data_IF_141873138560
#
_entry.id   IF_141873138560
#
_cell.length_a   1.000
_cell.length_b   1.000
_cell.length_c   1.000
_cell.angle_alpha   90.00
_cell.angle_beta   90.00
_cell.angle_gamma   90.00
#
_symmetry.space_group_name_H-M   'P 1'
#
loop_
_entity.id
_entity.type
_entity.pdbx_description
1 polymer ?
#
# COMPACT_ATOMS: atom_id res chain seq x y z
N UNK A 1 13.39 2.85 19.27
CA UNK A 1 14.01 1.79 19.34
C UNK A 1 13.63 0.81 17.43
N UNK A 2 14.81 1.38 16.91
CA UNK A 2 14.52 1.22 15.42
C UNK A 2 14.42 -0.49 14.83
N UNK A 3 13.40 -0.46 14.29
CA UNK A 3 12.53 -1.85 13.97
C UNK A 3 13.36 -1.71 12.71
N UNK A 4 14.67 -0.71 12.38
CA UNK A 4 15.42 -1.66 10.67
C UNK A 4 15.96 -3.00 11.15
N UNK A 5 15.68 -3.64 10.24
CA UNK A 5 15.89 -5.43 10.18
C UNK A 5 16.98 -4.84 9.54
N UNK A 6 18.61 -5.22 9.63
CA UNK A 6 19.33 -4.86 9.06
C UNK A 6 19.27 -5.90 7.75
N UNK A 7 18.05 -6.27 6.88
CA UNK A 7 17.92 -6.97 5.64
C UNK A 7 16.92 -6.74 4.73
N UNK A 8 17.71 -6.21 3.59
CA UNK A 8 16.75 -5.82 2.47
C UNK A 8 16.40 -7.34 1.72
N UNK A 9 15.41 -7.24 1.05
CA UNK A 9 14.63 -7.89 0.17
C UNK A 9 13.62 -7.78 -0.65
N UNK A 10 13.51 -8.32 -1.58
CA UNK A 10 12.71 -8.13 -3.41
C UNK A 10 11.24 -8.58 -3.17
N UNK A 11 10.49 -8.06 -3.35
CA UNK A 11 9.09 -8.59 -3.47
C UNK A 11 8.27 -7.56 -4.21
N UNK A 12 6.78 -7.97 -4.79
CA UNK A 12 6.05 -6.98 -5.36
C UNK A 12 5.77 -5.59 -4.73
N UNK A 13 5.46 -4.59 -5.29
CA UNK A 13 5.26 -2.63 -5.03
C UNK A 13 4.02 -3.36 -4.67
N UNK A 14 4.29 -2.85 -2.96
CA UNK A 14 3.00 -2.55 -2.06
C UNK A 14 1.99 -1.35 -2.43
N UNK A 15 3.14 -0.04 -3.15
CA UNK A 15 1.99 0.82 -3.80
C UNK A 15 1.69 0.51 -5.28
N UNK A 16 1.53 -0.36 -5.70
CA UNK A 16 1.03 -0.95 -7.11
C UNK A 16 -0.13 -0.81 -7.16
N UNK A 17 -1.09 0.32 -7.63
CA UNK A 17 -2.64 0.18 -7.69
C UNK A 17 -3.71 -1.24 -7.30
N UNK A 18 -4.66 -1.03 -6.60
CA UNK A 18 -5.35 -2.41 -6.55
C UNK A 18 -5.85 -2.41 -7.89
N UNK A 19 -5.38 -3.75 -8.77
CA UNK A 19 -5.53 -4.33 -9.78
C UNK A 19 -6.73 -5.18 -9.55
N UNK A 20 -7.93 -5.20 -10.62
CA UNK A 20 -8.49 -6.38 -11.05
C UNK A 20 -7.25 -7.86 -10.69
N UNK A 21 -7.05 -8.63 -9.88
CA UNK A 21 -6.31 -9.92 -10.56
C UNK A 21 -7.12 -10.35 -11.51
N UNK A 22 -6.94 -10.57 -12.39
CA UNK A 22 -7.36 -11.32 -13.69
C UNK A 22 -8.31 -12.55 -13.33
N UNK A 23 -8.03 -12.95 -11.73
CA UNK A 23 -8.47 -14.38 -11.46
C UNK A 23 -9.68 -13.35 -10.56
N UNK A 24 -10.97 -13.83 -11.22
CA UNK A 24 -11.77 -13.06 -9.96
C UNK A 24 -11.71 -14.24 -9.03
N UNK A 25 -12.25 -13.54 -7.73
CA UNK A 25 -12.22 -14.57 -6.23
C UNK A 25 -13.01 -15.62 -6.68
N UNK A 26 -13.87 -15.61 -7.37
CA UNK A 26 -14.95 -16.28 -7.90
C UNK A 26 -14.65 -17.69 -8.35
N UNK A 27 -13.30 -17.31 -9.46
CA UNK A 27 -12.72 -18.56 -9.81
C UNK A 27 -11.77 -19.17 -8.97
N UNK A 28 -10.96 -18.13 -8.14
CA UNK A 28 -9.97 -18.76 -7.08
C UNK A 28 -10.66 -19.49 -5.81
N UNK A 29 -11.95 -19.00 -5.22
CA UNK A 29 -12.85 -19.44 -4.00
C UNK A 29 -13.76 -20.07 -4.81
N UNK A 30 -13.33 -21.08 -5.50
CA UNK A 30 -14.56 -22.34 -5.63
C UNK A 30 -14.93 -22.84 -4.18
N UNK A 31 -16.05 -22.86 -3.60
CA UNK A 31 -16.36 -23.61 -2.60
C UNK A 31 -15.81 -24.68 -2.81
N UNK A 32 -14.82 -25.12 -1.90
CA UNK A 32 -14.19 -26.58 -1.64
C UNK A 32 -14.81 -27.37 -0.43
N UNK A 33 -16.19 -27.71 -1.15
CA UNK A 33 -16.80 -28.51 -0.32
C UNK A 33 -16.10 -29.64 0.32
N UNK A 34 -15.57 -29.27 1.11
CA UNK A 34 -14.40 -30.67 1.84
C UNK A 34 -14.84 -31.85 1.93
N UNK A 35 -15.84 -32.12 0.80
CA UNK A 35 -16.23 -34.04 1.19
C UNK A 35 -15.71 -34.52 -0.02
N UNK A 36 -15.06 -35.42 0.65
CA UNK A 36 -14.26 -36.47 0.28
C UNK A 36 -14.08 -36.78 -1.47
N UNK A 37 -12.56 -36.60 -1.89
CA UNK A 37 -12.81 -37.11 -3.04
C UNK A 37 -11.58 -36.49 -4.13
N UNK A 38 -11.80 -35.37 -4.29
CA UNK A 38 -11.04 -34.27 -5.38
C UNK A 38 -10.14 -33.22 -4.84
N UNK A 39 -9.28 -33.36 -4.27
CA UNK A 39 -8.26 -32.16 -3.81
C UNK A 39 -7.57 -31.69 -5.35
N UNK A 40 -8.28 -31.67 -6.02
CA UNK A 40 -7.27 -31.53 -7.22
C UNK A 40 -6.59 -30.23 -7.41
N UNK A 41 -6.97 -28.97 -7.01
CA UNK A 41 -6.61 -27.76 -7.23
C UNK A 41 -6.36 -26.78 -5.84
N UNK A 42 -5.80 -27.38 -4.71
CA UNK A 42 -5.63 -26.66 -3.78
C UNK A 42 -4.67 -25.62 -3.45
N UNK A 43 -3.76 -25.20 -4.71
CA UNK A 43 -2.86 -24.34 -4.92
C UNK A 43 -3.37 -23.05 -5.93
N UNK A 44 -4.89 -23.40 -6.03
CA UNK A 44 -5.58 -22.04 -6.37
C UNK A 44 -6.85 -21.45 -4.94
N UNK A 45 -7.13 -22.17 -4.16
CA UNK A 45 -8.04 -21.81 -3.52
C UNK A 45 -7.15 -20.57 -2.38
N UNK A 46 -8.42 -19.42 -2.34
CA UNK A 46 -7.90 -18.48 -1.95
C UNK A 46 -8.64 -18.17 -0.66
N UNK A 47 -7.70 -18.32 0.86
CA UNK A 47 -8.66 -18.57 2.32
C UNK A 47 -8.22 -16.75 2.61
N UNK A 48 -9.50 -16.45 3.73
CA UNK A 48 -9.79 -15.33 4.96
C UNK A 48 -8.34 -14.84 4.76
N UNK A 49 -7.57 -13.25 5.00
CA UNK A 49 -6.32 -13.40 5.29
C UNK A 49 -4.98 -12.78 3.70
N UNK A 50 -3.99 -12.94 4.13
CA UNK A 50 -2.77 -12.91 3.19
C UNK A 50 -2.56 -14.07 2.51
N UNK A 51 -2.51 -14.13 1.17
CA UNK A 51 -2.22 -14.62 0.30
C UNK A 51 -0.82 -14.34 -0.71
N UNK A 52 -0.08 -15.00 -1.38
CA UNK A 52 1.55 -14.66 -2.18
C UNK A 52 0.73 -15.29 -3.46
N UNK A 53 0.12 -14.68 -4.19
CA UNK A 53 -0.21 -15.30 -5.80
C UNK A 53 1.17 -14.80 -6.87
N UNK A 54 1.28 -15.79 -7.72
CA UNK A 54 2.65 -15.83 -8.35
C UNK A 54 2.59 -17.33 -9.25
N UNK A 55 3.58 -17.12 -10.43
CA UNK A 55 3.85 -18.33 -11.36
C UNK A 55 4.96 -19.56 -10.68
N UNK A 56 4.08 -20.45 -10.79
CA UNK A 56 5.34 -21.41 -10.19
C UNK A 56 6.57 -22.01 -11.60
N UNK A 57 7.69 -21.71 -11.56
CA UNK A 57 7.84 -22.43 -12.83
C UNK A 57 8.69 -23.02 -13.30
N UNK A 58 8.44 -24.20 -11.92
CA UNK A 58 8.75 -26.02 -11.87
C UNK A 58 7.80 -26.65 -13.11
N UNK A 59 8.61 -26.87 -14.43
CA UNK A 59 8.38 -27.47 -14.89
C UNK A 59 7.18 -29.34 -14.83
N UNK A 60 7.94 -29.88 -13.54
CA UNK A 60 7.00 -30.52 -12.79
C UNK A 60 5.85 -30.25 -12.07
N UNK A 61 5.71 -29.19 -12.00
CA UNK A 61 4.61 -29.02 -11.10
C UNK A 61 3.53 -28.88 -11.48
N UNK A 62 2.45 -29.26 -10.43
CA UNK A 62 0.70 -29.63 -10.86
C UNK A 62 0.09 -28.72 -11.49
N UNK A 63 0.03 -27.11 -11.09
CA UNK A 63 -0.28 -26.25 -11.81
C UNK A 63 0.29 -26.20 -12.87
N UNK A 64 1.17 -26.25 -13.14
CA UNK A 64 1.72 -26.01 -14.77
C UNK A 64 0.95 -27.01 -15.69
N UNK A 65 -0.11 -27.92 -14.94
CA UNK A 65 -1.11 -28.92 -15.95
C UNK A 65 -2.13 -28.45 -16.17
N UNK A 66 -2.09 -27.04 -15.80
CA UNK A 66 -3.72 -26.64 -15.77
C UNK A 66 -3.28 -25.53 -16.97
N UNK A 67 -4.69 -25.24 -17.17
CA UNK A 67 -5.03 -23.63 -17.98
C UNK A 67 -4.86 -22.85 -16.99
N UNK A 68 -4.40 -22.55 -16.24
CA UNK A 68 -3.53 -21.40 -15.31
C UNK A 68 -2.40 -21.30 -15.53
N UNK A 69 -1.19 -22.26 -16.41
CA UNK A 69 0.06 -22.24 -16.58
C UNK A 69 0.46 -22.07 -15.18
N UNK A 70 0.77 -22.79 -14.20
CA UNK A 70 1.37 -22.74 -13.61
C UNK A 70 1.13 -21.38 -12.23
N UNK A 71 0.14 -21.19 -12.27
CA UNK A 71 -0.70 -20.35 -11.09
C UNK A 71 -0.69 -20.80 -9.75
N UNK A 72 -0.12 -19.92 -9.07
CA UNK A 72 -0.03 -20.43 -7.61
C UNK A 72 -0.73 -19.64 -6.59
N UNK A 73 -1.07 -20.14 -5.41
CA UNK A 73 -1.55 -19.53 -4.67
C UNK A 73 -0.90 -19.97 -3.12
N UNK A 74 -0.22 -19.02 -2.15
CA UNK A 74 0.66 -19.62 -1.37
C UNK A 74 -0.04 -18.75 0.26
N UNK A 75 -1.23 -19.46 0.73
CA UNK A 75 -2.00 -18.85 1.86
C UNK A 75 -1.22 -18.82 2.72
N UNK A 76 -1.27 -17.22 3.54
CA UNK A 76 -0.40 -17.09 4.78
C UNK A 76 -1.32 -17.06 5.86
N UNK A 77 -2.21 -16.37 6.03
CA UNK A 77 -3.35 -16.33 6.37
C UNK A 77 -3.42 -15.37 7.74
N UNK A 78 -4.03 -15.19 8.54
CA UNK A 78 -4.28 -13.52 9.46
C UNK A 78 -3.30 -13.91 9.98
N UNK A 79 -2.80 -12.65 10.76
CA UNK A 79 -0.95 -13.15 11.84
C UNK A 79 -0.81 -11.37 11.41
N UNK A 80 0.88 -11.40 11.95
CA UNK A 80 1.88 -10.59 11.63
C UNK A 80 2.63 -11.06 10.30
N UNK A 81 2.93 -10.23 9.68
CA UNK A 81 3.31 -10.78 8.46
C UNK A 81 4.40 -10.59 7.98
N UNK A 82 5.75 -11.00 7.92
CA UNK A 82 7.17 -10.32 7.18
C UNK A 82 7.43 -11.21 5.61
N UNK A 83 7.37 -10.82 5.12
CA UNK A 83 7.85 -11.86 3.39
C UNK A 83 9.26 -12.51 3.68
N UNK A 84 10.40 -11.30 4.12
CA UNK A 84 11.65 -12.19 4.55
C UNK A 84 11.66 -13.32 5.51
N UNK A 85 10.36 -13.38 6.26
CA UNK A 85 10.43 -14.26 7.14
C UNK A 85 9.59 -15.98 7.04
N UNK A 86 8.60 -15.47 5.76
CA UNK A 86 8.23 -16.59 4.76
C UNK A 86 9.40 -17.29 3.86
N UNK A 87 10.34 -16.60 3.32
CA UNK A 87 11.37 -17.25 2.70
C UNK A 87 12.08 -18.42 3.54
N UNK A 88 12.08 -19.63 2.77
CA UNK A 88 13.49 -20.40 3.04
C UNK A 88 14.28 -20.66 1.84
N UNK A 89 15.45 -20.46 2.32
CA UNK A 89 16.67 -19.88 1.72
C UNK A 89 16.76 -18.51 0.62
N UNK A 90 15.87 -17.60 1.10
CA UNK A 90 15.65 -16.55 0.28
C UNK A 90 14.41 -16.69 -1.12
N UNK A 91 13.71 -17.95 -1.16
CA UNK A 91 12.33 -17.67 -1.66
C UNK A 91 11.03 -18.38 -0.84
N UNK A 92 10.00 -18.14 -1.33
CA UNK A 92 8.82 -18.41 -1.08
C UNK A 92 8.43 -19.74 -1.78
N UNK A 93 8.17 -20.74 -1.08
CA UNK A 93 7.47 -22.29 -1.72
C UNK A 93 6.17 -22.55 -2.48
N UNK A 94 6.43 -22.98 -3.81
CA UNK A 94 4.90 -23.24 -4.16
C UNK A 94 4.28 -24.08 -3.21
N UNK A 95 2.85 -24.24 -2.76
CA UNK A 95 2.43 -24.71 -2.18
C UNK A 95 1.98 -26.57 -2.74
N UNK A 96 1.97 -26.64 -4.12
CA UNK A 96 1.36 -27.73 -4.83
C UNK A 96 2.77 -29.04 -4.78
N UNK A 97 4.41 -27.96 -5.16
CA UNK A 97 5.58 -28.94 -5.79
C UNK A 97 6.29 -28.58 -4.60
N UNK A 98 6.37 -27.57 -3.54
CA UNK A 98 7.63 -27.26 -3.07
C UNK A 98 8.97 -26.60 -3.74
N UNK A 99 8.70 -26.15 -5.20
CA UNK A 99 9.98 -25.35 -5.75
C UNK A 99 9.72 -23.84 -5.13
N UNK A 100 10.82 -23.49 -5.19
CA UNK A 100 10.44 -21.85 -5.21
C UNK A 100 9.77 -20.66 -6.31
N UNK A 101 8.99 -20.23 -5.84
CA UNK A 101 8.52 -19.36 -6.73
C UNK A 101 7.95 -17.85 -6.16
N UNK A 102 8.43 -16.87 -7.15
CA UNK A 102 8.36 -15.42 -7.14
C UNK A 102 6.98 -14.90 -7.21
N UNK A 103 6.40 -14.18 -5.65
CA UNK A 103 5.31 -14.01 -5.70
C UNK A 103 5.58 -12.66 -6.86
N UNK A 104 3.90 -12.24 -7.71
CA UNK A 104 3.91 -11.38 -8.41
C UNK A 104 3.16 -10.34 -7.75
N UNK A 105 2.24 -10.83 -7.06
CA UNK A 105 1.08 -10.22 -6.01
C UNK A 105 0.68 -10.44 -4.88
N UNK A 106 0.45 -8.89 -3.56
CA UNK A 106 -0.13 -10.03 -2.06
C UNK A 106 -1.84 -9.94 -2.63
N UNK A 107 -2.06 -10.66 -1.99
CA UNK A 107 -3.46 -10.96 -2.37
C UNK A 107 -4.43 -10.81 -0.82
N UNK A 108 -5.22 -10.11 -0.24
CA UNK A 108 -5.54 -9.96 0.87
C UNK A 108 -7.62 -10.25 0.82
N UNK A 109 -7.62 -11.02 1.19
CA UNK A 109 -8.87 -11.87 0.95
C UNK A 109 -9.83 -11.72 2.46
N UNK A 110 -11.18 -10.97 2.77
CA UNK A 110 -11.75 -11.26 3.24
C UNK A 110 -11.42 -10.76 5.23
N UNK A 111 -10.70 -9.59 5.03
CA UNK A 111 -9.54 -9.17 6.05
C UNK A 111 -9.29 -7.66 5.80
N UNK A 112 -9.22 -7.20 7.04
CA UNK A 112 -8.43 -6.27 7.58
C UNK A 112 -6.70 -6.39 7.51
N UNK A 113 -6.30 -5.28 6.82
CA UNK A 113 -4.79 -5.13 6.65
C UNK A 113 -4.05 -3.57 7.03
N UNK A 114 -3.58 -3.51 8.06
CA UNK A 114 -2.19 -2.42 8.27
C UNK A 114 -1.08 -2.74 7.64
N UNK A 115 -0.83 -2.17 6.39
CA UNK A 115 0.52 -2.76 6.04
C UNK A 115 1.45 -1.34 6.42
N UNK A 116 2.86 -1.59 7.01
CA UNK A 116 4.05 -0.80 7.45
C UNK A 116 5.09 -1.16 6.04
N UNK A 117 5.90 0.28 5.27
CA UNK A 117 7.08 -0.71 4.67
C UNK A 117 7.73 0.71 4.57
N UNK A 118 8.98 0.32 3.99
CA UNK A 118 10.10 1.59 4.05
C UNK A 118 10.90 0.56 2.85
N UNK A 119 10.57 1.22 1.37
CA UNK A 119 11.65 1.03 0.08
C UNK A 119 12.63 1.59 0.18
N UNK A 120 13.96 0.84 -0.25
CA UNK A 120 14.94 1.46 -0.30
C UNK A 120 15.42 3.21 -0.94
N UNK A 121 16.14 4.10 -0.28
CA UNK A 121 16.34 5.33 -0.18
C UNK A 121 14.83 5.76 0.19
N UNK A 122 13.94 5.27 0.50
CA UNK A 122 12.33 6.35 0.70
C UNK A 122 11.90 6.29 2.04
N UNK A 123 11.12 7.42 2.55
CA UNK A 123 10.62 7.47 3.46
C UNK A 123 10.01 6.32 4.13
N UNK A 124 9.52 6.13 5.55
CA UNK A 124 8.35 5.21 6.04
C UNK A 124 7.34 5.11 5.61
N UNK A 125 6.57 4.60 5.06
CA UNK A 125 4.74 4.71 4.64
C UNK A 125 3.87 3.78 5.35
N UNK A 126 2.86 3.99 5.85
CA UNK A 126 1.64 2.89 5.97
C UNK A 126 0.48 3.23 6.13
N UNK A 127 -0.33 2.54 5.27
CA UNK A 127 -1.90 2.33 5.22
C UNK A 127 -2.47 1.03 5.97
N UNK A 128 -3.97 2.13 5.75
CA UNK A 128 -4.86 0.97 6.49
C UNK A 128 -5.71 0.51 5.44
N UNK A 129 -6.20 -0.78 5.45
CA UNK A 129 -7.77 -0.91 5.04
C UNK A 129 -8.74 -2.06 5.55
N UNK A 130 -9.79 -2.45 5.46
CA UNK A 130 -10.90 -3.26 5.34
C UNK A 130 -11.31 -3.43 4.62
N UNK A 131 -11.39 -5.23 4.22
CA UNK A 131 -12.38 -5.68 3.14
C UNK A 131 -13.55 -6.50 3.85
N UNK A 132 -14.45 -6.43 3.72
CA UNK A 132 -15.77 -7.70 4.76
C UNK A 132 -16.68 -8.23 3.66
N UNK A 133 -16.14 -8.46 2.06
CA UNK A 133 -17.08 -9.44 1.24
C UNK A 133 -16.15 -9.97 1.27
N UNK A 134 -17.01 -11.46 1.06
CA UNK A 134 -16.47 -12.67 1.11
C UNK A 134 -15.58 -12.91 0.23
N UNK A 135 -16.07 -12.60 -1.30
CA UNK A 135 -15.54 -12.82 -2.81
C UNK A 135 -15.63 -11.28 -2.71
N UNK A 136 -14.80 -10.86 -2.46
CA UNK A 136 -13.94 -9.51 -2.98
C UNK A 136 -12.38 -9.67 -2.04
N UNK A 137 -11.05 -9.13 -2.70
CA UNK A 137 -10.29 -9.03 -2.41
C UNK A 137 -9.59 -7.70 -2.63
N UNK A 138 -8.21 -7.55 -1.85
CA UNK A 138 -7.46 -6.15 -2.57
C UNK A 138 -5.90 -7.43 -2.68
N UNK A 139 -6.04 -6.48 -3.89
CA UNK A 139 -4.50 -6.96 -4.71
C UNK A 139 -3.17 -5.62 -4.63
N UNK A 140 -1.91 -5.63 -4.42
CA UNK A 140 -1.49 -4.79 -4.48
C UNK A 140 -0.08 -6.02 -4.97
N UNK A 141 0.37 -4.86 -5.73
CA UNK A 141 1.59 -5.69 -6.65
C UNK A 141 1.41 -5.26 -7.74
N UNK A 142 2.19 -5.40 -8.98
CA UNK A 142 2.00 -5.24 -10.48
C UNK A 142 3.32 -6.27 -11.01
N UNK A 143 2.79 -7.41 -11.62
CA UNK A 143 3.88 -8.74 -12.62
C UNK A 143 4.71 -7.66 -12.92
N UNK A 144 5.86 -7.88 -12.84
CA UNK A 144 6.99 -7.90 -12.83
C UNK A 144 7.69 -6.15 -12.41
N UNK A 145 7.22 -5.83 -11.30
CA UNK A 145 7.33 -4.54 -11.09
C UNK A 145 7.47 -5.24 -9.32
N UNK A 146 8.97 -4.64 -9.15
CA UNK A 146 9.52 -5.66 -8.38
C UNK A 146 10.51 -4.64 -7.59
N UNK A 147 10.03 -4.19 -5.90
CA UNK A 147 10.54 -3.19 -5.31
C UNK A 147 11.89 -3.94 -4.22
N UNK A 148 12.39 -3.06 -4.23
CA UNK A 148 13.81 -3.93 -2.47
C UNK A 148 13.25 -2.76 -1.06
N UNK A 149 12.41 -3.64 -0.21
CA UNK A 149 12.01 -2.98 1.17
C UNK A 149 13.52 -3.50 2.06
N UNK A 150 13.99 -2.38 2.67
CA UNK A 150 14.32 -2.34 3.88
C UNK A 150 13.31 -3.06 5.46
N UNK A 151 12.16 -2.46 5.29
CA UNK A 151 11.19 -3.10 6.14
C UNK A 151 9.71 -3.50 5.30
N UNK A 152 9.01 -4.22 5.75
CA UNK A 152 7.95 -4.71 5.23
C UNK A 152 7.03 -5.25 5.80
N UNK A 153 6.18 -5.31 6.73
CA UNK A 153 5.41 -5.73 7.73
C UNK A 153 3.74 -5.27 7.41
N UNK A 154 2.88 -6.63 7.18
CA UNK A 154 1.87 -6.53 7.12
C UNK A 154 0.96 -7.24 8.40
N UNK A 155 0.13 -6.51 9.21
CA UNK A 155 -0.69 -6.87 10.12
C UNK A 155 -1.89 -7.31 9.32
N UNK A 156 -2.23 -8.13 9.60
CA UNK A 156 -3.53 -8.99 8.86
C UNK A 156 -4.39 -9.54 9.73
N UNK A 157 -5.86 -8.86 10.45
CA UNK A 157 -6.92 -9.27 10.71
C UNK A 157 -8.52 -9.72 10.65
N UNK A 158 -9.02 -9.87 11.24
CA UNK A 158 -10.13 -10.14 10.66
C UNK A 158 -11.33 -8.89 10.17
N UNK A 159 -12.15 -8.68 9.05
CA UNK A 159 -12.65 -7.84 8.65
C UNK A 159 -13.12 -6.55 9.92
N UNK A 160 -13.19 -5.07 9.68
CA UNK A 160 -13.52 -3.91 10.53
C UNK A 160 -12.12 -4.09 11.52
N UNK A 161 -11.12 -4.63 11.71
CA UNK A 161 -10.38 -4.34 13.25
C UNK A 161 -9.60 -3.30 12.76
N UNK A 162 -9.25 -2.46 11.43
CA UNK A 162 -8.72 -1.75 11.19
C UNK A 162 -9.75 -0.74 10.31
N UNK A 163 -9.31 0.65 10.94
CA UNK A 163 -10.20 1.65 10.02
C UNK A 163 -9.40 1.45 8.50
N UNK A 164 -10.43 1.94 7.80
CA UNK A 164 -10.12 1.98 6.06
C UNK A 164 -8.79 3.49 6.08
N UNK A 165 -7.42 3.52 5.99
CA UNK A 165 -7.21 4.98 5.42
C UNK A 165 -7.88 5.04 3.63
N UNK A 166 -8.67 5.47 4.24
CA UNK A 166 -9.56 5.83 2.40
C UNK A 166 -9.04 7.04 2.12
N UNK A 167 -7.90 6.48 0.92
CA UNK A 167 -7.22 6.75 0.02
C UNK A 167 -8.36 7.60 -1.02
N UNK A 168 -8.81 8.70 -0.85
CA UNK A 168 -9.50 9.46 -2.00
C UNK A 168 -8.51 10.51 -3.22
N UNK A 169 -9.39 10.97 -3.65
CA UNK A 169 -8.49 11.68 -4.50
C UNK A 169 -8.72 13.06 -4.56
N UNK A 170 -7.76 14.28 -4.61
CA UNK A 170 -8.48 15.50 -4.38
C UNK A 170 -7.99 16.18 -5.59
N UNK A 171 -8.35 17.40 -5.88
CA UNK A 171 -7.95 18.48 -6.74
C UNK A 171 -6.83 19.60 -5.48
N UNK A 172 -5.88 19.39 -5.26
CA UNK A 172 -5.24 20.26 -4.18
C UNK A 172 -5.37 21.40 -3.97
N UNK A 173 -6.01 22.03 -5.50
CA UNK A 173 -6.43 23.65 -5.08
C UNK A 173 -7.20 23.93 -4.36
N UNK A 174 -7.94 22.89 -4.06
CA UNK A 174 -9.40 22.84 -3.31
C UNK A 174 -9.40 23.02 -1.82
N UNK A 175 -8.07 22.23 -1.53
CA UNK A 175 -7.56 22.11 -0.25
C UNK A 175 -6.62 23.54 0.42
N UNK A 176 -7.23 23.48 1.69
CA UNK A 176 -6.69 25.16 2.40
C UNK A 176 -5.46 24.58 2.95
N UNK A 177 -4.36 25.51 3.53
CA UNK A 177 -3.10 25.29 4.17
C UNK A 177 -4.12 25.19 5.78
N UNK A 178 -3.66 24.77 7.07
CA UNK A 178 -3.64 25.07 7.80
C UNK A 178 -3.20 25.61 8.95
N UNK A 179 -1.85 25.84 8.24
CA UNK A 179 -0.67 26.96 8.93
C UNK A 179 -0.56 28.26 8.33
N UNK A 180 0.00 29.46 8.69
CA UNK A 180 0.48 30.55 7.84
C UNK A 180 1.92 30.15 7.05
N UNK A 181 3.18 29.05 8.18
CA UNK A 181 4.36 28.97 7.34
C UNK A 181 4.46 27.57 7.47
N UNK A 182 5.60 27.26 6.93
CA UNK A 182 5.85 25.85 6.31
C UNK A 182 7.80 25.91 6.44
N UNK A 183 8.45 25.25 6.91
CA UNK A 183 9.77 24.58 6.60
C UNK A 183 9.99 24.58 4.85
N UNK A 184 10.95 24.87 4.17
CA UNK A 184 11.53 24.60 3.32
C UNK A 184 12.06 23.62 3.12
N UNK A 185 12.06 21.97 3.85
CA UNK A 185 12.53 20.73 4.17
C UNK A 185 11.43 20.29 4.59
N UNK A 186 11.14 18.76 4.02
CA UNK A 186 10.80 17.78 5.01
C UNK A 186 11.30 17.38 6.38
N UNK A 187 10.47 16.10 7.03
CA UNK A 187 11.38 15.75 8.18
C UNK A 187 12.59 14.90 7.78
N UNK A 188 12.75 14.45 6.59
CA UNK A 188 14.07 13.51 6.09
C UNK A 188 15.02 14.82 5.30
N UNK A 189 14.80 15.93 5.59
CA UNK A 189 15.72 16.90 5.24
C UNK A 189 15.68 17.38 3.29
N UNK A 190 14.66 16.38 2.74
CA UNK A 190 14.46 16.82 1.60
C UNK A 190 14.11 17.85 1.20
N UNK A 191 14.46 19.04 0.48
CA UNK A 191 13.90 20.11 0.17
C UNK A 191 12.76 20.20 -0.63
N UNK A 192 11.55 21.14 -0.17
CA UNK A 192 9.75 20.85 -1.00
C UNK A 192 10.32 21.40 -2.47
N UNK A 193 10.72 22.70 -2.60
CA UNK A 193 10.86 22.90 -3.85
C UNK A 193 11.54 21.82 -4.99
N UNK A 194 12.65 21.33 -4.46
CA UNK A 194 13.02 20.15 -5.26
C UNK A 194 12.37 19.05 -5.16
N UNK A 195 11.44 18.55 -4.81
CA UNK A 195 10.52 17.87 -4.63
C UNK A 195 9.38 18.26 -5.95
N UNK A 196 8.78 19.63 -5.22
CA UNK A 196 8.33 20.24 -6.77
C UNK A 196 8.38 20.34 -8.17
N UNK A 197 9.65 20.13 -8.48
CA UNK A 197 10.34 20.37 -9.44
C UNK A 197 10.60 19.02 -10.21
N UNK A 198 11.08 17.93 -9.30
CA UNK A 198 10.83 16.71 -9.99
C UNK A 198 9.68 16.16 -10.10
N UNK A 199 8.50 16.29 -9.55
CA UNK A 199 6.42 16.38 -9.40
C UNK A 199 6.52 16.60 -11.31
N UNK A 200 7.07 18.32 -11.50
CA UNK A 200 6.67 18.83 -12.59
C UNK A 200 7.51 18.37 -13.80
N UNK A 201 8.71 18.28 -13.43
CA UNK A 201 9.90 17.24 -14.49
C UNK A 201 9.43 15.77 -15.07
N UNK A 202 8.56 15.46 -13.89
CA UNK A 202 8.06 14.02 -13.81
C UNK A 202 9.37 12.98 -13.48
N UNK A 203 10.28 13.50 -12.76
CA UNK A 203 11.25 12.68 -12.22
C UNK A 203 10.79 11.78 -11.36
N UNK A 204 9.38 12.06 -10.65
CA UNK A 204 8.85 11.53 -9.18
C UNK A 204 7.61 11.47 -10.25
N UNK A 205 6.80 10.54 -9.62
CA UNK A 205 4.90 10.36 -9.74
C UNK A 205 4.30 10.92 -8.58
N UNK A 206 2.96 11.35 -8.65
CA UNK A 206 1.93 12.11 -7.31
C UNK A 206 2.40 10.47 -6.29
N UNK A 207 1.92 9.18 -6.63
CA UNK A 207 2.02 8.09 -5.65
C UNK A 207 3.25 8.17 -5.34
N UNK A 208 4.19 8.93 -5.38
CA UNK A 208 5.70 8.82 -4.60
C UNK A 208 6.02 9.46 -3.52
N UNK A 209 4.73 10.23 -3.15
CA UNK A 209 4.40 11.19 -1.97
C UNK A 209 3.34 10.44 -1.53
N UNK A 210 3.82 10.61 -0.18
CA UNK A 210 3.04 9.95 0.70
C UNK A 210 1.28 11.12 0.57
N UNK A 211 0.30 10.36 1.02
CA UNK A 211 -1.45 10.76 0.62
C UNK A 211 -1.32 12.22 2.14
N UNK A 212 -2.09 13.28 1.66
CA UNK A 212 -2.35 14.53 2.46
C UNK A 212 -3.34 14.07 3.53
N UNK A 213 -3.19 14.24 4.68
CA UNK A 213 -4.12 13.99 5.40
C UNK A 213 -5.30 15.53 5.16
N UNK A 214 -6.78 15.27 5.09
CA UNK A 214 -7.17 16.65 4.89
C UNK A 214 -8.32 16.18 6.04
N UNK A 215 -8.87 17.31 6.58
CA UNK A 215 -9.96 17.52 7.28
C UNK A 215 -11.15 19.12 7.07
N UNK A 216 -12.21 18.81 7.39
CA UNK A 216 -12.92 19.97 7.70
C UNK A 216 -13.01 20.92 8.33
N UNK A 217 -12.39 22.03 8.54
CA UNK A 217 -12.39 23.04 9.44
C UNK A 217 -13.10 24.39 8.45
N UNK A 218 -13.98 25.12 9.20
CA UNK A 218 -14.78 26.21 8.91
C UNK A 218 -15.51 26.50 7.62
N UNK A 219 -16.04 24.76 7.27
CA UNK A 219 -16.45 24.72 6.24
C UNK A 219 -15.39 24.49 4.56
N UNK A 220 -14.47 24.32 5.05
CA UNK A 220 -13.41 24.22 4.22
C UNK A 220 -12.38 22.62 4.52
N UNK A 221 -11.76 22.11 3.18
CA UNK A 221 -11.26 21.17 3.34
C UNK A 221 -9.45 21.81 4.05
N UNK A 222 -9.35 21.55 5.00
CA UNK A 222 -7.66 21.81 5.48
C UNK A 222 -6.66 20.80 5.47
N UNK A 223 -5.53 20.69 5.27
CA UNK A 223 -4.51 19.60 4.77
C UNK A 223 -3.47 19.97 6.12
N UNK A 224 -3.18 18.82 7.14
CA UNK A 224 -2.35 19.08 7.69
C UNK A 224 -1.15 18.37 7.97
N UNK A 225 -0.87 18.62 6.67
CA UNK A 225 0.77 18.10 5.63
C UNK A 225 0.89 19.00 4.42
N UNK A 226 0.89 20.98 5.51
CA UNK A 226 1.35 22.11 4.37
C UNK A 226 2.17 21.73 3.41
N UNK A 227 3.47 21.24 4.13
CA UNK A 227 4.89 20.97 3.09
C UNK A 227 4.17 19.91 1.31
N UNK A 228 3.65 19.18 1.81
CA UNK A 228 3.23 18.03 1.05
C UNK A 228 2.22 19.12 0.02
N UNK A 229 0.62 19.64 0.52
CA UNK A 229 0.16 20.24 -0.22
C UNK A 229 0.94 21.39 -0.77
N UNK A 230 1.67 22.41 -0.40
CA UNK A 230 2.22 23.29 -1.10
C UNK A 230 3.43 22.56 -2.23
N UNK A 231 4.03 21.44 -2.18
CA UNK A 231 4.72 20.75 -3.23
C UNK A 231 3.68 20.49 -4.22
N UNK A 232 2.61 19.93 -3.92
CA UNK A 232 1.38 18.93 -5.37
C UNK A 232 1.25 20.59 -5.59
N UNK A 233 0.67 21.74 -4.91
CA UNK A 233 -0.07 23.27 -5.72
C UNK A 233 1.24 24.23 -6.81
N UNK A 234 2.22 23.84 -5.94
CA UNK A 234 3.47 24.09 -6.79
C UNK A 234 4.10 23.85 -8.01
N UNK A 235 3.46 22.27 -8.15
CA UNK A 235 4.15 21.27 -9.54
C UNK A 235 2.90 21.62 -10.00
N UNK A 236 1.91 21.60 -10.05
CA UNK A 236 0.82 22.07 -11.33
C UNK A 236 -0.05 21.16 -11.02
N UNK A 237 0.06 19.75 -9.93
CA UNK A 237 -0.30 18.70 -10.28
C UNK A 237 -2.01 18.60 -10.03
N UNK A 238 -3.10 18.19 -10.89
CA UNK A 238 -4.67 18.38 -10.88
C UNK A 238 -5.24 17.56 -9.73
N UNK A 239 -4.86 16.03 -9.14
CA UNK A 239 -5.34 15.09 -8.48
C UNK A 239 -3.85 14.66 -7.61
N UNK A 240 -4.47 14.56 -6.27
CA UNK A 240 -3.57 14.04 -5.04
C UNK A 240 -4.22 13.28 -4.33
N UNK A 241 -3.26 11.67 -3.61
CA UNK A 241 -4.20 10.94 -3.05
C UNK A 241 -4.09 11.64 -1.57
N UNK A 242 -5.13 11.56 -0.99
CA UNK A 242 -5.75 12.12 0.15
C UNK A 242 -6.11 11.03 0.91
N UNK A 243 -6.06 11.61 2.37
CA UNK A 243 -6.64 10.95 3.74
C UNK A 243 -7.49 11.28 4.65
N UNK A 244 -8.71 11.21 4.80
CA UNK A 244 -9.91 12.06 5.31
C UNK A 244 -9.35 11.43 6.68
N UNK A 245 -9.68 12.82 7.68
CA UNK A 245 -9.02 12.37 9.26
C UNK A 245 -10.08 13.33 9.48
N UNK A 246 -10.29 13.52 10.98
CA UNK A 246 -11.25 14.06 12.22
C UNK A 246 -10.49 15.29 12.45
N UNK A 247 -11.33 16.35 12.51
CA UNK A 247 -10.32 17.75 13.01
C UNK A 247 -9.85 17.35 14.26
N UNK A 248 -10.58 16.80 15.21
CA UNK A 248 -10.14 16.46 16.55
C UNK A 248 -8.54 15.48 16.67
N UNK A 249 -8.17 14.75 15.57
CA UNK A 249 -6.73 14.23 15.62
C UNK A 249 -6.27 15.37 15.01
N UNK A 250 -6.38 16.58 14.84
CA UNK A 250 -4.89 17.70 14.11
C UNK A 250 -4.72 18.10 15.47
N UNK A 251 -3.13 18.38 15.53
CA UNK A 251 -2.73 18.56 16.60
C UNK A 251 -2.54 20.45 16.52
N UNK A 252 -3.12 21.38 17.97
CA UNK A 252 -3.50 22.86 17.78
C UNK A 252 -2.53 23.53 17.11
N UNK A 253 -1.10 22.96 17.13
CA UNK A 253 -0.53 23.68 17.08
C UNK A 253 -0.04 24.00 15.36
N UNK A 254 -1.17 22.75 14.53
CA UNK A 254 -0.65 23.50 13.21
C UNK A 254 -2.08 24.15 12.54
N UNK A 255 -2.88 24.73 14.24
CA UNK A 255 -3.77 25.31 12.85
C UNK A 255 -3.92 26.79 13.33
N UNK A 256 -2.86 27.34 12.26
CA UNK A 256 -2.31 28.78 12.84
C UNK A 256 -2.61 29.74 11.58
N UNK A 257 -3.49 29.44 10.33
CA UNK A 257 -3.36 30.34 9.32
C UNK A 257 -4.51 31.34 10.00
N UNK A 258 -4.32 32.40 9.21
CA UNK A 258 -4.98 33.45 9.37
C UNK A 258 -5.97 33.91 8.39
N UNK A 259 -5.67 33.46 7.10
CA UNK A 259 -5.85 34.16 5.65
C UNK A 259 -7.12 33.00 5.69
N UNK A 260 -7.42 32.01 6.52
CA UNK A 260 -8.21 31.15 5.79
C UNK A 260 -7.69 29.56 5.10
N UNK A 261 -6.23 29.68 4.87
CA UNK A 261 -5.82 28.80 4.15
C UNK A 261 -5.54 29.33 2.75
N UNK A 262 -5.77 30.61 2.49
CA UNK A 262 -5.40 30.70 1.45
C UNK A 262 -4.02 30.52 0.97
N UNK A 263 -3.25 31.51 1.74
CA UNK A 263 -1.38 31.56 1.44
C UNK A 263 -0.62 30.87 2.15
N UNK A 264 0.52 31.08 1.77
CA UNK A 264 1.65 30.45 3.24
C UNK A 264 2.69 30.83 2.94
N UNK A 265 3.83 31.06 3.79
CA UNK A 265 4.84 31.64 3.88
C UNK A 265 6.36 30.35 3.93
N UNK A 266 7.28 30.62 3.59
CA UNK A 266 8.06 30.17 3.90
C UNK A 266 9.04 30.22 4.95
N UNK A 267 9.25 29.85 6.55
CA UNK A 267 9.90 30.00 7.35
C UNK A 267 11.49 29.24 7.65
N UNK A 268 12.07 30.62 7.52
CA UNK A 268 13.97 29.70 7.19
C UNK A 268 14.15 30.29 8.78
N UNK A 269 14.92 29.46 9.48
CA UNK A 269 16.08 29.75 10.46
C UNK A 269 16.42 30.72 10.80
#
# INVERSE_FOLDING_TARGET
>A
MSERSGVSFECPDVRASPGYSDYTSEHLAGEADLRQGDNIRFWLCLKPGLAYVGTCQSMHCPSQKTEYNGLTVCNVGMGTHRPNEHMCDGAILCPACKAPFKPEEFFFQYCSAKVKFCIEHQENDEFSFSENRKNKGRVFGKRGKVVRYTMLRMEVRKPGMFSETLVSRMDPRTIRYSQESISPKFAGGKDVRTTSKELREGAISVSDVPPIHVFRWNGKWHSSDNRRLWTFKDAGVESVPVIYIDKEQVQHSKLTTKDHGQSIKFRYP
#
